data_IF_792690176482
#
_entry.id   IF_792690176482
#
_cell.length_a   1.000
_cell.length_b   1.000
_cell.length_c   1.000
_cell.angle_alpha   90.00
_cell.angle_beta   90.00
_cell.angle_gamma   90.00
#
_symmetry.space_group_name_H-M   'P 1'
#
loop_
_entity.id
_entity.type
_entity.pdbx_description
1 polymer ?
#
# COMPACT_ATOMS: atom_id res chain seq x y z
N UNK A 1 -18.41 -14.71 14.20
CA UNK A 1 -17.30 -14.27 12.88
C UNK A 1 -16.22 -13.09 13.08
N UNK A 2 -15.02 -13.80 12.72
CA UNK A 2 -14.18 -13.17 12.90
C UNK A 2 -13.20 -12.73 11.32
N UNK A 3 -13.03 -11.37 10.95
CA UNK A 3 -12.82 -11.03 10.13
C UNK A 3 -11.08 -10.71 10.00
N UNK A 4 -10.40 -11.04 9.58
CA UNK A 4 -8.98 -10.51 9.16
C UNK A 4 -8.38 -10.14 7.94
N UNK A 5 -7.95 -8.68 7.55
CA UNK A 5 -7.26 -8.71 6.03
C UNK A 5 -5.91 -7.75 6.80
N UNK A 6 -5.45 -8.06 5.88
CA UNK A 6 -3.87 -7.56 5.94
C UNK A 6 -3.49 -6.90 4.06
N UNK A 7 -2.53 -6.10 4.11
CA UNK A 7 -2.74 -5.35 2.48
C UNK A 7 -1.25 -5.18 2.67
N UNK A 8 -0.15 -5.38 1.67
CA UNK A 8 1.23 -5.16 0.69
C UNK A 8 1.09 -4.57 -0.87
N UNK A 9 1.92 -3.66 -0.84
CA UNK A 9 2.47 -3.35 -2.35
C UNK A 9 3.58 -4.29 -2.84
N UNK A 10 3.34 -4.34 -4.25
CA UNK A 10 4.33 -5.17 -4.95
C UNK A 10 4.70 -4.55 -6.74
N UNK A 11 5.90 -4.50 -6.21
CA UNK A 11 6.42 -3.61 -7.67
C UNK A 11 7.78 -5.17 -7.96
N UNK A 12 7.23 -5.71 -9.24
CA UNK A 12 8.06 -6.77 -9.82
C UNK A 12 8.06 -7.63 -8.60
N UNK A 13 8.99 -8.01 -8.26
CA UNK A 13 9.59 -9.19 -7.06
C UNK A 13 9.78 -8.62 -5.46
N UNK A 14 9.78 -7.18 -5.62
CA UNK A 14 9.94 -6.59 -4.45
C UNK A 14 8.60 -6.32 -3.72
N UNK A 15 8.14 -6.80 -2.64
CA UNK A 15 7.32 -6.58 -1.51
C UNK A 15 7.60 -5.67 -0.52
N UNK A 16 6.72 -4.57 -0.73
CA UNK A 16 6.93 -3.29 0.13
C UNK A 16 5.66 -2.66 1.19
N UNK A 17 5.88 -3.36 2.39
CA UNK A 17 5.67 -3.11 3.61
C UNK A 17 5.36 -2.07 3.93
N UNK A 18 5.20 -1.68 5.17
CA UNK A 18 4.95 -0.05 6.04
C UNK A 18 6.57 0.21 6.09
N UNK A 19 6.55 1.44 5.54
CA UNK A 19 7.84 2.20 6.22
C UNK A 19 7.93 2.71 7.60
N UNK A 20 9.25 2.20 8.10
CA UNK A 20 9.77 1.96 9.60
C UNK A 20 9.84 3.91 10.16
N UNK A 21 10.15 4.54 8.47
CA UNK A 21 10.96 5.80 9.00
C UNK A 21 10.51 6.68 7.73
N UNK A 22 10.80 8.09 7.86
CA UNK A 22 10.82 9.33 6.72
C UNK A 22 11.76 8.58 5.36
N UNK A 23 13.34 8.23 5.74
CA UNK A 23 13.52 7.99 4.59
C UNK A 23 13.32 6.81 3.97
N UNK A 24 12.61 5.98 4.70
CA UNK A 24 12.21 4.62 4.09
C UNK A 24 11.16 4.95 3.38
N UNK A 25 10.08 5.99 3.87
CA UNK A 25 8.84 6.38 2.68
C UNK A 25 9.67 6.75 1.94
N UNK A 26 10.18 7.90 1.97
CA UNK A 26 10.87 8.52 0.42
C UNK A 26 11.33 7.56 -0.69
N UNK A 27 12.19 7.25 -0.25
CA UNK A 27 12.85 5.65 -0.98
C UNK A 27 11.68 4.92 -2.08
N UNK A 28 10.10 4.39 -1.20
CA UNK A 28 9.53 3.37 -1.14
C UNK A 28 8.70 4.62 -2.44
N UNK A 29 8.39 5.68 -2.49
CA UNK A 29 7.61 6.77 -2.94
C UNK A 29 8.25 6.89 -4.57
N UNK A 30 9.64 7.03 -4.41
CA UNK A 30 10.75 6.75 -5.10
C UNK A 30 10.83 5.58 -6.32
N UNK A 31 10.71 4.54 -5.73
CA UNK A 31 10.81 3.56 -6.50
C UNK A 31 9.62 3.47 -7.24
N UNK A 32 8.07 3.78 -6.46
CA UNK A 32 6.92 3.46 -7.02
C UNK A 32 6.51 4.35 -8.10
N UNK A 33 7.30 5.62 -8.35
CA UNK A 33 7.31 6.82 -9.07
C UNK A 33 7.10 6.36 -10.88
N UNK A 34 6.34 6.94 -11.16
CA UNK A 34 6.32 6.37 -13.12
C UNK A 34 6.28 5.10 -12.86
N UNK A 35 6.13 4.25 -12.27
CA UNK A 35 6.00 2.55 -12.34
C UNK A 35 4.51 2.19 -12.18
N UNK A 36 4.29 1.06 -12.80
CA UNK A 36 2.95 0.15 -12.37
C UNK A 36 3.12 -0.93 -11.11
N UNK A 37 2.45 -0.79 -10.15
CA UNK A 37 2.47 -1.83 -8.95
C UNK A 37 1.37 -2.81 -8.90
N UNK A 38 1.25 -3.48 -7.62
CA UNK A 38 0.09 -4.52 -7.64
C UNK A 38 0.08 -4.04 -6.02
N UNK A 39 -1.32 -4.13 -5.68
CA UNK A 39 -1.75 -4.02 -4.03
C UNK A 39 -2.48 -5.17 -4.04
N UNK A 40 -2.20 -5.82 -2.98
CA UNK A 40 -2.76 -7.14 -2.68
C UNK A 40 -3.54 -6.63 -1.56
N UNK A 41 -5.11 -7.03 -0.83
CA UNK A 41 -5.41 -7.31 -0.19
C UNK A 41 -6.10 -8.85 0.15
N UNK A 42 -5.60 -9.11 1.14
CA UNK A 42 -5.38 -10.80 1.38
C UNK A 42 -7.15 -10.86 2.68
N UNK A 43 -8.24 -11.37 2.74
CA UNK A 43 -9.03 -11.35 3.65
C UNK A 43 -9.13 -12.71 4.02
N UNK A 44 -9.28 -13.25 5.31
CA UNK A 44 -9.50 -14.34 5.62
C UNK A 44 -11.09 -14.44 6.85
N UNK A 45 -12.33 -15.06 6.64
CA UNK A 45 -13.07 -15.19 7.64
C UNK A 45 -13.13 -16.70 7.74
N UNK A 46 -13.40 -15.96 9.23
CA UNK A 46 -13.10 -17.34 10.16
C UNK A 46 -14.89 -17.47 10.90
N UNK A 47 -15.67 -18.41 10.59
CA UNK A 47 -16.90 -18.51 11.91
C UNK A 47 -16.72 -20.21 11.93
N UNK A 48 -16.42 -20.24 13.71
CA UNK A 48 -16.10 -21.61 14.33
C UNK A 48 -17.72 -22.26 14.25
N UNK A 49 -18.92 -21.69 14.97
CA UNK A 49 -19.94 -22.31 14.69
C UNK A 49 -20.93 -22.54 13.49
N UNK A 50 -20.45 -22.11 12.65
CA UNK A 50 -20.52 -22.66 11.35
C UNK A 50 -19.69 -23.21 10.20
N UNK A 51 -18.36 -23.57 10.48
CA UNK A 51 -17.51 -24.69 10.27
C UNK A 51 -17.14 -23.85 8.82
N UNK A 52 -17.12 -22.62 8.66
CA UNK A 52 -16.20 -21.76 7.84
C UNK A 52 -15.06 -21.23 8.03
N UNK A 53 -14.13 -21.35 6.63
CA UNK A 53 -13.01 -21.25 7.44
C UNK A 53 -12.63 -20.52 5.17
N UNK A 54 -12.87 -19.45 5.17
CA UNK A 54 -12.49 -19.00 3.74
C UNK A 54 -11.51 -17.83 3.52
N UNK A 55 -10.67 -17.86 2.49
CA UNK A 55 -9.10 -17.15 2.36
C UNK A 55 -9.18 -16.85 1.05
N UNK A 56 -9.17 -15.43 0.68
CA UNK A 56 -9.15 -15.14 -0.72
C UNK A 56 -8.20 -13.60 -0.49
N UNK A 57 -7.84 -13.08 -1.96
CA UNK A 57 -7.41 -12.24 -2.07
C UNK A 57 -7.36 -11.22 -3.29
N UNK A 58 -7.85 -10.25 -2.99
CA UNK A 58 -7.48 -9.25 -4.05
C UNK A 58 -6.50 -8.53 -4.52
N UNK A 59 -6.42 -8.38 -5.68
CA UNK A 59 -5.24 -7.61 -6.61
C UNK A 59 -6.07 -6.37 -7.26
N UNK A 60 -5.18 -5.11 -6.95
CA UNK A 60 -5.51 -4.04 -7.52
C UNK A 60 -3.86 -3.43 -8.55
N UNK A 61 -4.24 -3.10 -9.79
CA UNK A 61 -2.60 -2.57 -10.16
C UNK A 61 -3.07 -0.71 -10.50
N UNK A 62 -2.60 -0.57 -9.99
CA UNK A 62 -2.24 0.97 -9.36
C UNK A 62 -0.75 1.82 -10.74
N UNK A 63 -1.02 2.69 -11.19
CA UNK A 63 0.20 3.51 -12.35
C UNK A 63 -0.15 4.85 -11.63
N UNK A 64 1.38 4.81 -10.88
CA UNK A 64 1.96 6.12 -10.68
C UNK A 64 2.10 7.35 -11.79
N UNK A 65 2.25 8.53 -11.65
CA UNK A 65 2.52 9.54 -12.82
C UNK A 65 4.35 9.68 -12.21
N UNK A 66 5.24 9.87 -12.86
CA UNK A 66 6.48 10.52 -12.70
C UNK A 66 6.19 12.01 -11.29
N UNK A 67 6.80 10.95 -10.06
CA UNK A 67 6.90 12.18 -8.87
C UNK A 67 7.96 12.90 -8.41
N UNK A 68 8.23 14.27 -8.52
CA UNK A 68 9.41 14.94 -8.30
C UNK A 68 9.17 15.04 -6.49
N UNK A 69 10.72 15.36 -6.10
CA UNK A 69 10.89 15.12 -4.45
C UNK A 69 10.25 15.76 -3.88
N UNK A 70 9.65 17.49 -3.91
CA UNK A 70 9.09 17.94 -3.82
C UNK A 70 8.09 17.49 -3.52
N UNK A 71 6.71 16.63 -4.03
CA UNK A 71 6.34 15.98 -4.18
C UNK A 71 5.60 15.06 -2.88
N UNK A 72 7.07 14.32 -3.09
CA UNK A 72 7.22 13.04 -2.21
C UNK A 72 7.19 14.17 -0.69
N UNK A 73 8.65 14.86 -0.17
CA UNK A 73 8.04 15.46 0.46
C UNK A 73 7.37 16.07 1.12
N UNK A 74 6.23 16.82 0.44
CA UNK A 74 4.99 17.51 0.92
C UNK A 74 4.41 16.47 1.41
N UNK A 75 3.68 15.19 0.64
CA UNK A 75 3.13 13.89 1.11
C UNK A 75 3.62 13.63 2.65
N UNK A 76 4.31 13.19 2.38
CA UNK A 76 5.40 12.69 3.75
C UNK A 76 4.85 13.45 4.63
N UNK A 77 4.96 15.18 4.62
CA UNK A 77 4.68 15.92 5.93
C UNK A 77 3.25 15.98 6.16
N UNK A 78 2.69 16.27 5.15
CA UNK A 78 0.93 16.28 5.35
C UNK A 78 0.47 15.23 5.71
N UNK A 79 0.68 14.17 5.24
CA UNK A 79 -0.19 12.81 5.42
C UNK A 79 0.86 11.63 5.99
N UNK A 80 1.78 11.65 6.87
CA UNK A 80 2.86 10.50 7.34
C UNK A 80 2.39 9.17 6.53
N UNK A 81 3.00 8.64 5.91
CA UNK A 81 2.48 7.21 5.67
C UNK A 81 2.97 6.10 6.36
N UNK A 82 3.47 6.41 7.46
CA UNK A 82 3.84 5.26 8.26
C UNK A 82 3.56 3.84 8.77
N UNK A 83 2.22 4.26 8.29
CA UNK A 83 1.08 2.68 8.65
C UNK A 83 0.76 2.15 7.67
N UNK A 84 1.29 2.53 6.43
CA UNK A 84 0.44 2.03 4.88
C UNK A 84 1.54 1.19 4.10
N UNK A 85 1.21 0.56 3.77
CA UNK A 85 2.07 -0.37 2.63
C UNK A 85 2.35 0.16 1.25
N UNK A 86 3.63 0.23 1.01
CA UNK A 86 4.09 1.01 0.10
C UNK A 86 4.26 2.19 0.09
N UNK A 87 4.18 2.68 1.38
CA UNK A 87 4.11 4.27 1.86
C UNK A 87 3.14 5.48 1.30
N UNK A 88 2.36 5.22 0.37
CA UNK A 88 0.85 6.34 0.32
C UNK A 88 -0.19 5.58 0.82
N UNK A 89 -1.25 6.06 0.42
CA UNK A 89 -2.62 6.06 0.79
C UNK A 89 -3.60 6.55 -0.22
N UNK A 90 -4.70 5.90 -1.35
CA UNK A 90 -5.26 7.10 -2.28
C UNK A 90 -6.69 7.82 -1.74
N UNK A 91 -6.69 7.54 -0.30
CA UNK A 91 -7.53 8.55 0.43
C UNK A 91 -6.91 9.31 0.50
N UNK A 92 -5.73 9.71 0.86
CA UNK A 92 -4.91 10.88 1.28
C UNK A 92 -4.24 11.85 -0.33
N UNK A 93 -3.31 12.91 0.16
CA UNK A 93 -3.02 13.76 -0.73
C UNK A 93 -2.53 12.94 -1.94
N UNK A 94 -2.01 11.63 -1.96
CA UNK A 94 -1.30 10.54 -2.86
C UNK A 94 -2.15 10.52 -3.71
N UNK A 95 -3.49 10.39 -4.00
CA UNK A 95 -4.82 10.93 -4.96
C UNK A 95 -4.13 11.34 -6.16
N UNK A 96 -2.80 12.31 -6.05
CA UNK A 96 -2.67 13.31 -7.32
C UNK A 96 -1.37 12.55 -8.12
N UNK A 97 -0.87 11.30 -7.45
CA UNK A 97 -0.02 10.00 -7.91
C UNK A 97 -0.91 9.74 -8.67
N UNK A 98 -1.46 9.25 -8.99
CA UNK A 98 -2.62 8.07 -9.42
C UNK A 98 -3.07 8.45 -10.81
#
# INVERSE_FOLDING_TARGET
MVIGADTIVVLGDDILGKPDNKTRAEHMLQTLSGETHQVYTGVCLKWIEKHLHHLFAEITTVTFRDLDENDIAHYIESCPPYDKAGAYGIQDWSAVFV
#
